data_IF_615792444570
#
_entry.id   IF_615792444570
#
_cell.length_a   1.000
_cell.length_b   1.000
_cell.length_c   1.000
_cell.angle_alpha   90.00
_cell.angle_beta   90.00
_cell.angle_gamma   90.00
#
_symmetry.space_group_name_H-M   'P 1'
#
loop_
_entity.id
_entity.type
_entity.pdbx_description
1 polymer ?
#
# COMPACT_ATOMS: atom_id res chain seq x y z
N UNK A 1 -2.81 19.64 2.12
CA UNK A 1 -2.31 18.31 2.85
C UNK A 1 -2.79 17.31 1.57
N UNK A 2 -1.97 16.01 1.83
CA UNK A 2 -2.31 14.83 0.58
C UNK A 2 -3.65 14.36 0.34
N UNK A 3 -4.65 13.98 1.75
CA UNK A 3 -5.84 14.30 1.65
C UNK A 3 -6.75 15.08 0.99
N UNK A 4 -6.32 16.51 1.23
CA UNK A 4 -7.09 17.42 0.55
C UNK A 4 -6.83 17.58 -0.82
N UNK A 5 -5.80 17.20 -1.62
CA UNK A 5 -4.88 17.20 -2.80
C UNK A 5 -6.04 15.87 -3.51
N UNK A 6 -6.27 14.65 -2.48
CA UNK A 6 -6.77 13.89 -3.37
C UNK A 6 -8.07 14.03 -3.56
N UNK A 7 -9.06 14.63 -2.37
CA UNK A 7 -10.48 14.79 -3.01
C UNK A 7 -10.08 15.85 -3.88
N UNK A 8 -9.46 16.53 -3.82
CA UNK A 8 -9.39 17.53 -5.59
C UNK A 8 -9.69 16.81 -6.33
N UNK A 9 -8.15 16.37 -6.36
CA UNK A 9 -8.07 15.25 -7.42
C UNK A 9 -9.46 14.74 -7.60
N UNK A 10 -9.89 13.87 -7.16
CA UNK A 10 -11.59 13.10 -7.20
C UNK A 10 -12.40 13.80 -8.20
N UNK A 11 -12.96 14.76 -7.35
CA UNK A 11 -13.80 16.30 -7.90
C UNK A 11 -13.41 16.33 -9.56
N UNK A 12 -12.38 16.43 -9.36
CA UNK A 12 -12.01 17.25 -10.94
C UNK A 12 -11.85 15.66 -11.69
N UNK A 13 -11.80 14.66 -11.38
CA UNK A 13 -11.51 13.80 -11.71
C UNK A 13 -13.75 13.29 -12.01
N UNK A 14 -14.45 14.16 -11.46
CA UNK A 14 -15.59 13.05 -11.72
C UNK A 14 -16.14 11.85 -10.67
N UNK A 15 -15.55 11.42 -10.36
CA UNK A 15 -15.70 10.37 -9.19
C UNK A 15 -15.41 10.29 -7.77
N UNK A 16 -15.35 11.77 -6.92
CA UNK A 16 -15.51 11.99 -5.78
C UNK A 16 -16.85 11.14 -5.27
N UNK A 17 -18.14 10.90 -5.60
CA UNK A 17 -19.12 10.58 -4.44
C UNK A 17 -18.97 9.34 -5.07
N UNK A 18 -17.69 8.16 -5.55
CA UNK A 18 -17.46 7.17 -5.09
C UNK A 18 -16.31 6.32 -3.92
N UNK A 19 -15.31 7.90 -3.48
CA UNK A 19 -14.33 7.58 -2.79
C UNK A 19 -14.89 8.77 -1.74
N UNK A 20 -14.49 7.55 -0.42
CA UNK A 20 -14.30 7.70 0.99
C UNK A 20 -12.82 8.35 1.39
N UNK A 21 -12.40 9.74 1.91
CA UNK A 21 -11.41 10.20 2.58
C UNK A 21 -11.04 9.97 3.62
N UNK A 22 -9.94 9.52 4.64
CA UNK A 22 -9.75 9.63 5.89
C UNK A 22 -8.21 9.89 5.62
N UNK A 23 -7.74 10.78 6.87
CA UNK A 23 -6.82 11.19 7.71
C UNK A 23 -6.54 10.05 8.73
N UNK A 24 -5.91 8.54 8.58
CA UNK A 24 -5.46 7.91 9.38
C UNK A 24 -4.46 7.08 9.42
N UNK A 25 -3.87 6.61 10.50
CA UNK A 25 -2.94 5.57 10.80
C UNK A 25 -3.27 4.38 10.07
N UNK A 26 -2.19 3.62 9.23
CA UNK A 26 -2.64 2.74 8.82
C UNK A 26 -2.99 1.48 9.53
N UNK A 27 -2.57 1.74 10.53
CA UNK A 27 -2.64 0.72 11.64
C UNK A 27 -4.24 0.64 12.31
N UNK A 28 -4.71 1.54 11.83
CA UNK A 28 -6.52 1.91 12.14
C UNK A 28 -7.24 1.85 11.15
N UNK A 29 -6.94 0.68 10.31
CA UNK A 29 -7.69 0.49 8.99
C UNK A 29 -8.76 -0.35 9.58
N UNK A 30 -10.07 0.19 9.31
CA UNK A 30 -11.42 -1.06 9.19
C UNK A 30 -11.97 -1.38 8.31
N UNK A 31 -11.61 -2.82 7.13
CA UNK A 31 -11.71 -3.34 6.16
C UNK A 31 -13.54 -3.60 6.74
N UNK A 32 -14.24 -2.89 4.94
CA UNK A 32 -15.66 -3.49 5.19
C UNK A 32 -15.74 -5.18 5.32
N UNK A 33 -16.95 -5.62 5.59
CA UNK A 33 -17.20 -6.78 5.52
C UNK A 33 -17.09 -7.54 4.50
N UNK A 34 -16.53 -8.61 3.83
CA UNK A 34 -16.64 -9.94 3.01
C UNK A 34 -15.23 -9.44 2.11
N UNK A 35 -15.05 -9.85 1.10
CA UNK A 35 -13.42 -9.82 0.23
C UNK A 35 -13.50 -8.38 -0.29
N UNK A 36 -12.16 -8.34 -0.73
CA UNK A 36 -12.51 -6.76 -1.28
C UNK A 36 -10.40 -6.92 -1.31
N UNK A 37 -9.76 -5.91 -1.57
CA UNK A 37 -8.72 -5.20 -2.01
C UNK A 37 -7.85 -4.33 -1.32
N UNK A 38 -6.67 -4.59 -1.04
CA UNK A 38 -5.98 -3.56 -0.35
C UNK A 38 -4.78 -3.40 -1.29
N UNK A 39 -5.15 -1.54 -1.94
CA UNK A 39 -4.01 -1.81 -2.92
C UNK A 39 -2.96 -0.13 -2.53
N UNK A 40 -2.10 -0.34 -2.48
CA UNK A 40 -0.67 1.07 -2.27
C UNK A 40 0.15 0.70 -2.57
N UNK A 41 1.03 2.30 -2.35
CA UNK A 41 1.71 2.45 -2.91
C UNK A 41 2.97 3.08 -1.63
N UNK A 42 3.43 2.21 -0.72
CA UNK A 42 4.10 2.51 0.28
C UNK A 42 5.51 3.49 -0.12
N UNK A 43 6.53 3.96 0.81
CA UNK A 43 7.72 4.62 0.81
C UNK A 43 8.35 3.66 0.15
N UNK A 44 9.04 3.76 -0.91
CA UNK A 44 10.26 3.04 -1.16
C UNK A 44 11.15 4.08 -1.64
N UNK A 45 13.11 2.97 -1.53
CA UNK A 45 13.72 4.26 -2.33
C UNK A 45 14.45 5.30 -1.01
N UNK A 46 15.48 5.51 -1.62
CA UNK A 46 16.62 5.48 -0.94
C UNK A 46 16.42 7.42 -0.77
N UNK A 47 15.13 7.72 -1.28
CA UNK A 47 14.80 9.30 -0.31
C UNK A 47 14.22 9.33 0.90
N UNK A 48 13.97 8.08 1.35
CA UNK A 48 13.29 7.80 2.89
C UNK A 48 14.68 8.38 4.00
N UNK A 49 14.22 9.70 4.36
CA UNK A 49 15.17 10.30 5.01
C UNK A 49 16.07 9.59 6.42
N UNK A 50 17.05 9.75 6.56
CA UNK A 50 18.07 9.18 7.02
C UNK A 50 17.80 8.85 8.52
N UNK A 51 17.38 7.70 8.76
CA UNK A 51 16.59 7.54 10.04
C UNK A 51 14.92 6.81 10.61
N UNK A 52 14.71 6.57 9.41
CA UNK A 52 13.39 5.75 9.00
C UNK A 52 13.31 4.64 8.53
N UNK A 53 13.65 3.59 9.61
CA UNK A 53 13.29 2.46 9.18
C UNK A 53 12.80 1.63 8.05
N UNK A 54 12.55 1.54 6.95
CA UNK A 54 11.40 1.29 6.18
C UNK A 54 10.96 -0.68 6.43
N UNK A 55 11.96 -1.10 6.66
CA UNK A 55 11.73 -2.68 7.06
C UNK A 55 10.80 -2.64 8.41
N UNK A 56 11.00 -1.74 9.31
CA UNK A 56 9.83 -2.05 10.50
C UNK A 56 8.15 -1.61 9.80
N UNK A 57 8.41 -0.49 8.77
CA UNK A 57 7.41 -0.29 8.46
C UNK A 57 6.63 -1.43 7.54
N UNK A 58 7.18 -2.32 6.89
CA UNK A 58 6.85 -2.85 5.70
C UNK A 58 6.18 -4.39 6.46
N UNK A 59 7.10 -5.00 7.88
CA UNK A 59 6.88 -5.54 8.84
C UNK A 59 5.40 -5.20 9.24
N UNK A 60 5.35 -3.76 10.12
CA UNK A 60 4.43 -2.93 10.90
C UNK A 60 2.92 -3.50 9.64
N UNK A 61 2.79 -3.14 8.31
CA UNK A 61 2.02 -3.48 7.26
C UNK A 61 1.26 -4.74 7.09
N UNK A 62 2.36 -5.67 7.05
CA UNK A 62 2.38 -7.22 6.47
C UNK A 62 2.07 -7.61 7.96
N UNK A 63 2.10 -7.09 9.22
CA UNK A 63 1.02 -7.64 10.42
C UNK A 63 -0.03 -6.78 10.79
N UNK A 64 -0.49 -6.01 9.92
CA UNK A 64 -1.82 -5.35 9.87
C UNK A 64 -2.71 -6.03 9.05
N UNK A 65 -2.18 -6.01 7.86
CA UNK A 65 -3.49 -6.58 6.44
C UNK A 65 -3.70 -8.23 7.40
N UNK A 66 -2.08 -9.17 7.64
CA UNK A 66 -3.08 -10.63 7.96
C UNK A 66 -4.16 -10.19 9.49
N UNK A 67 -3.94 -9.30 9.85
CA UNK A 67 -4.69 -9.41 11.21
C UNK A 67 -6.11 -9.01 11.25
N UNK A 68 -6.27 -7.87 10.13
CA UNK A 68 -7.48 -7.04 10.26
C UNK A 68 -8.39 -7.34 8.95
N UNK A 69 -7.37 -7.91 8.05
CA UNK A 69 -8.03 -8.05 6.59
C UNK A 69 -8.11 -9.36 6.17
N UNK A 70 -8.66 -10.51 6.93
CA UNK A 70 -8.67 -11.84 6.31
C UNK A 70 -9.20 -12.28 5.14
N UNK A 71 -8.87 -12.81 4.29
CA UNK A 71 -10.06 -13.13 2.91
C UNK A 71 -9.81 -11.65 2.14
N UNK A 72 -9.13 -11.02 2.10
CA UNK A 72 -9.04 -10.01 1.34
C UNK A 72 -7.73 -9.80 0.45
N UNK A 73 -7.39 -9.62 -0.64
CA UNK A 73 -6.31 -9.42 -1.63
C UNK A 73 -5.67 -8.20 -1.52
N UNK A 74 -4.59 -8.35 -1.22
CA UNK A 74 -3.11 -7.20 -1.42
C UNK A 74 -2.82 -7.07 -2.64
N UNK A 75 -2.38 -5.48 -2.87
CA UNK A 75 -1.55 -5.33 -4.13
C UNK A 75 -0.55 -3.95 -3.97
N UNK A 76 0.65 -4.41 -3.63
CA UNK A 76 2.05 -3.53 -2.91
C UNK A 76 2.76 -3.29 -3.86
N UNK A 77 2.61 -1.81 -4.19
CA UNK A 77 4.09 -1.56 -4.69
C UNK A 77 5.09 -1.71 -3.92
N UNK A 78 6.61 -2.31 -4.09
CA UNK A 78 7.92 -1.78 -4.09
C UNK A 78 9.16 -1.78 -4.72
N UNK A 79 9.85 -0.73 -4.36
CA UNK A 79 11.34 -0.20 -5.10
C UNK A 79 12.09 -1.53 -4.94
N UNK A 80 11.60 -2.37 -4.22
CA UNK A 80 13.11 -3.28 -3.59
C UNK A 80 12.36 -4.68 -2.71
N UNK A 81 12.12 -5.85 -4.04
CA UNK A 81 11.15 -7.31 -3.25
C UNK A 81 12.07 -8.04 -2.05
N UNK A 82 13.27 -7.67 -1.24
CA UNK A 82 14.17 -7.69 0.15
C UNK A 82 13.34 -6.82 1.05
N UNK A 83 13.15 -5.93 0.35
CA UNK A 83 11.71 -4.76 1.13
C UNK A 83 10.97 -5.23 1.59
N UNK A 84 10.24 -5.80 0.40
CA UNK A 84 8.52 -6.13 0.49
C UNK A 84 8.98 -7.43 1.55
N UNK A 85 9.97 -8.21 1.51
CA UNK A 85 9.88 -9.32 2.23
C UNK A 85 9.69 -9.62 3.85
N UNK A 86 9.93 -8.61 4.32
CA UNK A 86 9.83 -8.00 5.77
C UNK A 86 8.05 -8.03 5.99
N UNK A 87 7.67 -7.42 5.09
CA UNK A 87 5.99 -7.65 5.55
C UNK A 87 5.74 -9.04 5.90
N UNK A 88 6.54 -10.34 5.47
CA UNK A 88 5.71 -11.67 5.16
C UNK A 88 4.78 -11.85 4.87
N UNK A 89 3.99 -11.14 3.72
CA UNK A 89 3.23 -11.90 3.07
C UNK A 89 3.82 -12.66 1.57
N UNK A 90 2.49 -13.75 1.52
CA UNK A 90 2.76 -14.55 0.44
C UNK A 90 2.27 -14.27 -1.07
N UNK A 91 3.28 -13.51 -1.62
CA UNK A 91 2.94 -13.26 -2.98
C UNK A 91 2.80 -14.51 -4.10
N UNK A 92 1.63 -14.17 -5.23
CA UNK A 92 1.10 -14.90 -6.07
C UNK A 92 1.51 -14.94 -6.89
N UNK A 93 1.36 -13.72 -7.42
CA UNK A 93 1.78 -12.61 -8.84
C UNK A 93 2.48 -11.77 -8.44
N UNK A 94 3.24 -11.01 -9.08
CA UNK A 94 4.43 -10.25 -9.45
C UNK A 94 4.47 -9.44 -10.92
N UNK A 95 4.25 -8.13 -10.66
CA UNK A 95 4.78 -7.39 -11.94
C UNK A 95 5.46 -6.53 -11.68
N UNK A 96 6.28 -5.99 -13.00
CA UNK A 96 7.36 -5.29 -12.83
C UNK A 96 8.05 -4.15 -13.82
N UNK A 97 8.09 -2.87 -13.60
CA UNK A 97 7.82 -1.73 -14.78
C UNK A 97 9.04 -1.13 -14.41
N UNK A 98 9.13 0.15 -15.27
CA UNK A 98 10.35 1.58 -14.61
C UNK A 98 9.15 2.27 -14.66
N UNK A 99 9.55 2.76 -13.65
CA UNK A 99 8.28 4.38 -12.79
C UNK A 99 8.83 5.64 -12.74
N UNK A 100 9.65 6.03 -13.77
CA UNK A 100 10.58 7.14 -13.53
C UNK A 100 11.60 7.03 -13.90
N UNK A 101 12.43 5.98 -14.49
CA UNK A 101 14.10 5.28 -14.00
C UNK A 101 13.96 4.80 -12.69
N UNK A 102 12.88 4.36 -11.96
CA UNK A 102 13.31 3.02 -11.05
C UNK A 102 11.99 2.16 -11.04
N UNK A 103 13.27 1.00 -11.43
CA UNK A 103 12.53 -0.36 -11.07
C UNK A 103 11.89 -0.65 -10.01
N UNK A 104 10.75 -1.08 -10.13
CA UNK A 104 9.28 -1.31 -9.37
C UNK A 104 9.50 -2.48 -9.34
N UNK A 105 8.51 -3.02 -8.45
CA UNK A 105 7.41 -4.19 -8.25
C UNK A 105 6.54 -4.33 -7.74
N UNK A 106 5.46 -4.49 -8.33
CA UNK A 106 4.08 -4.63 -7.52
C UNK A 106 3.46 -6.11 -7.39
N UNK A 107 3.68 -6.05 -6.02
CA UNK A 107 3.50 -7.85 -5.60
C UNK A 107 1.76 -7.93 -5.03
N UNK A 108 1.45 -8.86 -5.43
CA UNK A 108 0.13 -9.39 -5.41
C UNK A 108 -0.07 -10.98 -4.39
N UNK A 109 -1.22 -10.73 -3.86
CA UNK A 109 -1.56 -12.01 -2.96
C UNK A 109 -3.15 -12.01 -2.08
N UNK A 110 -3.04 -13.19 -1.70
CA UNK A 110 -4.72 -13.27 -0.68
C UNK A 110 -3.89 -13.29 0.65
N UNK A 111 -4.90 -12.50 1.77
CA UNK A 111 -4.56 -12.32 2.99
C UNK A 111 -5.10 -13.27 4.26
#
# INVERSE_FOLDING_TARGET
GAIDAAIANAERAGVGDAIDFSCRAFSAIEPLPGPGWIVTNPPYGKRVSEGQDLRNLYAKLGQVLRSQCPGWRFGVLCGERELFGHSGLSVSDSITWDNGGIKVWYQKGNL
#
